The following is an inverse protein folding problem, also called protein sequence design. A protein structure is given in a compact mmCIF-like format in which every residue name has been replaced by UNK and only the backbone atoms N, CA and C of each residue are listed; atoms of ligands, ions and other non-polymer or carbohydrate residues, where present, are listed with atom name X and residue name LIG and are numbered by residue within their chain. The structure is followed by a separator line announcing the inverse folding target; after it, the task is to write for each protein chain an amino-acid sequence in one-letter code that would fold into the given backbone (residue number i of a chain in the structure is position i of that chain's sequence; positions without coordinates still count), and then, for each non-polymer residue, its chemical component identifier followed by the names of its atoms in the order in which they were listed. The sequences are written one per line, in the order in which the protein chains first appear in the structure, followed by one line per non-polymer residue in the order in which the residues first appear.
data_IF_102492219124
#
_entry.id   IF_102492219124
#
_cell.length_a   1.000
_cell.length_b   1.000
_cell.length_c   1.000
_cell.angle_alpha   90.00
_cell.angle_beta   90.00
_cell.angle_gamma   90.00
#
_symmetry.space_group_name_H-M   'P 1'
#
loop_
_entity.id
_entity.type
_entity.pdbx_description
1 polymer ?
#
# COMPACT_ATOMS: atom_id res chain seq x y z
N UNK A 1 -5.94 8.87 34.46
CA UNK A 1 -4.88 8.41 34.78
C UNK A 1 -4.93 7.02 33.98
N UNK A 2 -3.72 6.90 32.76
CA UNK A 2 -3.68 5.65 31.60
C UNK A 2 -2.98 6.31 30.69
N UNK A 3 -1.33 6.33 30.93
CA UNK A 3 -0.87 6.42 29.71
C UNK A 3 -0.43 6.63 28.74
N UNK A 4 0.05 6.26 27.40
CA UNK A 4 0.75 5.27 26.34
C UNK A 4 -0.47 4.72 25.32
N UNK A 5 -0.29 5.00 24.10
CA UNK A 5 0.99 5.42 23.05
C UNK A 5 0.74 6.21 21.99
N UNK A 6 1.62 6.94 21.85
CA UNK A 6 1.65 7.93 20.46
C UNK A 6 2.13 6.65 19.00
N UNK A 7 1.21 5.56 19.49
CA UNK A 7 1.45 4.32 17.72
C UNK A 7 1.14 5.34 16.48
N UNK A 8 1.92 5.22 15.77
CA UNK A 8 1.67 5.72 14.38
C UNK A 8 0.61 3.99 13.87
N UNK A 9 -0.39 4.92 13.73
CA UNK A 9 -1.67 4.31 13.19
C UNK A 9 -1.22 3.63 11.57
N UNK A 10 -0.58 2.70 11.49
CA UNK A 10 -0.59 1.21 10.51
C UNK A 10 -1.73 0.99 9.64
N UNK A 11 -1.40 1.25 8.15
CA UNK A 11 -2.71 1.03 6.95
C UNK A 11 -1.69 0.01 6.08
N UNK A 12 -2.45 -0.78 5.21
CA UNK A 12 -2.22 -1.14 4.07
C UNK A 12 -3.37 -0.69 2.90
N UNK A 13 -2.61 -0.38 1.90
CA UNK A 13 -3.76 -0.09 0.43
C UNK A 13 -4.45 -1.38 0.10
N UNK A 14 -5.62 -1.13 -0.47
CA UNK A 14 -6.23 -2.76 -1.05
C UNK A 14 -5.97 -2.70 -2.44
N UNK A 15 -4.80 -2.20 -2.84
CA UNK A 15 -3.98 -2.56 -3.53
C UNK A 15 -3.03 -3.41 -3.25
N UNK A 16 -2.35 -3.25 -2.29
CA UNK A 16 -1.07 -4.15 -1.31
C UNK A 16 -1.81 -5.30 -1.30
N UNK A 17 -3.92 -5.58 -0.30
CA UNK A 17 -4.30 -6.40 0.02
C UNK A 17 -4.45 -7.40 -1.24
N UNK A 18 -4.99 -6.67 -2.82
CA UNK A 18 -5.18 -7.60 -3.59
C UNK A 18 -3.74 -7.98 -4.04
N UNK A 19 -2.54 -7.31 -4.64
CA UNK A 19 -1.41 -8.21 -4.41
C UNK A 19 -0.85 -9.83 -3.93
N UNK A 20 -1.52 -9.38 -2.56
CA UNK A 20 -1.33 -10.26 -1.56
C UNK A 20 -2.00 -11.47 -2.26
N UNK A 21 -3.33 -11.33 -2.24
CA UNK A 21 -4.11 -12.38 -2.44
C UNK A 21 -4.01 -12.99 -3.35
N UNK A 22 -3.47 -12.08 -4.96
CA UNK A 22 -3.11 -12.82 -5.98
C UNK A 22 -2.11 -13.65 -6.11
N UNK A 23 -1.20 -13.05 -5.23
CA UNK A 23 0.30 -14.07 -5.09
C UNK A 23 -0.33 -15.59 -4.27
N UNK A 24 -1.59 -16.07 -3.61
CA UNK A 24 -1.80 -16.71 -2.78
C UNK A 24 -2.47 -17.77 -4.44
N UNK A 25 -3.76 -17.20 -5.01
CA UNK A 25 -3.96 -17.39 -6.16
C UNK A 25 -2.79 -18.27 -7.11
N UNK A 26 -1.42 -18.01 -7.36
CA UNK A 26 -0.52 -18.23 -7.97
C UNK A 26 -0.14 -19.68 -7.74
N UNK A 27 0.10 -20.16 -6.20
CA UNK A 27 0.23 -21.06 -5.34
C UNK A 27 -0.19 -22.18 -5.72
N UNK A 28 0.44 -23.58 -6.27
CA UNK A 28 -0.32 -24.92 -6.41
C UNK A 28 -1.44 -25.08 -4.94
N UNK A 29 -2.08 -25.75 -5.16
CA UNK A 29 -3.29 -26.03 -4.13
C UNK A 29 -2.31 -27.31 -3.16
N UNK A 30 -2.62 -26.99 -2.19
CA UNK A 30 -1.74 -27.30 -1.19
C UNK A 30 -1.64 -26.76 0.29
N UNK A 31 -0.94 -27.75 1.41
CA UNK A 31 -1.27 -27.27 3.00
C UNK A 31 -0.51 -25.48 2.94
N UNK A 32 0.21 -25.02 2.12
CA UNK A 32 1.52 -24.24 2.26
C UNK A 32 0.45 -23.06 1.75
N UNK A 33 -0.65 -23.29 0.46
CA UNK A 33 -1.08 -22.00 0.17
C UNK A 33 -2.32 -22.17 1.29
N UNK A 34 -2.83 -22.81 1.55
CA UNK A 34 -3.93 -22.54 2.88
C UNK A 34 -3.59 -22.07 3.89
N UNK A 35 -2.34 -22.51 4.32
CA UNK A 35 -1.40 -21.65 5.74
C UNK A 35 -1.26 -20.34 5.55
N UNK A 36 -0.95 -19.55 4.62
CA UNK A 36 -0.56 -17.99 3.98
C UNK A 36 -1.96 -17.84 4.38
N UNK A 37 -2.95 -18.58 3.28
CA UNK A 37 -4.33 -17.63 3.32
C UNK A 37 -5.07 -17.14 4.47
N UNK A 38 -4.71 -18.81 5.16
CA UNK A 38 -5.29 -18.46 7.15
C UNK A 38 -4.40 -17.25 7.80
N UNK A 39 -2.97 -16.93 7.54
CA UNK A 39 -2.49 -16.01 8.28
C UNK A 39 -2.65 -14.70 7.43
N UNK A 40 -3.09 -14.63 6.39
CA UNK A 40 -3.51 -13.16 5.88
C UNK A 40 -4.74 -12.73 6.19
N UNK A 41 -6.01 -13.57 6.07
CA UNK A 41 -6.73 -13.53 6.38
C UNK A 41 -6.95 -12.88 7.77
N UNK A 42 -6.66 -13.37 8.68
CA UNK A 42 -6.55 -13.61 10.41
C UNK A 42 -5.67 -11.25 10.23
N UNK A 43 -4.59 -11.51 9.43
CA UNK A 43 -4.14 -10.32 9.08
C UNK A 43 -5.25 -9.27 9.07
N UNK A 44 -5.85 -9.38 8.01
CA UNK A 44 -6.72 -8.52 7.76
C UNK A 44 -7.85 -8.06 8.43
N UNK A 45 -8.39 -9.85 8.76
CA UNK A 45 -9.76 -8.99 9.91
C UNK A 45 -9.33 -9.12 11.12
N UNK A 46 -8.05 -8.54 11.96
CA UNK A 46 -7.69 -8.72 12.91
C UNK A 46 -6.94 -7.24 13.17
N UNK A 47 -5.65 -6.96 12.23
CA UNK A 47 -4.78 -6.48 12.68
C UNK A 47 -5.12 -5.13 11.77
N UNK A 48 -5.75 -5.18 10.77
CA UNK A 48 -6.10 -4.11 9.53
C UNK A 48 -7.53 -3.64 9.57
N UNK A 49 -8.48 -4.68 10.17
CA UNK A 49 -9.78 -3.81 10.46
C UNK A 49 -9.92 -2.32 10.17
N UNK A 50 -11.09 -2.17 9.55
CA UNK A 50 -11.38 -0.71 9.08
C UNK A 50 -9.99 0.12 8.81
N UNK A 51 -8.59 -0.27 8.53
CA UNK A 51 -7.11 0.37 7.98
C UNK A 51 -7.15 -0.19 6.60
N UNK A 52 -7.60 -0.61 6.03
CA UNK A 52 -7.46 -1.23 4.46
C UNK A 52 -8.12 0.17 3.95
N UNK A 53 -7.27 1.27 3.14
CA UNK A 53 -7.23 2.28 2.66
C UNK A 53 -8.00 2.10 1.01
N UNK A 54 -9.00 2.26 0.40
CA UNK A 54 -10.01 2.30 -0.94
C UNK A 54 -9.05 3.32 -1.67
N UNK A 55 -8.81 2.34 -3.13
CA UNK A 55 -8.85 3.51 -4.27
C UNK A 55 -10.45 3.91 -4.56
N UNK A 56 -10.58 4.83 -3.80
CA UNK A 56 -11.23 6.17 -4.15
C UNK A 56 -11.84 7.35 -4.53
N UNK A 57 -12.41 8.12 -5.09
CA UNK A 57 -11.98 9.25 -5.84
C UNK A 57 -11.01 10.22 -5.40
N UNK A 58 -10.91 10.45 -4.27
CA UNK A 58 -9.72 11.59 -4.03
C UNK A 58 -8.61 10.55 -4.26
N UNK A 59 -7.92 9.46 -4.29
CA UNK A 59 -7.11 8.69 -4.54
C UNK A 59 -6.91 8.70 -6.33
N UNK A 60 -8.08 8.74 -7.03
CA UNK A 60 -8.22 8.83 -8.32
C UNK A 60 -8.01 10.02 -8.90
N UNK A 61 -7.93 11.03 -8.19
CA UNK A 61 -7.50 12.58 -8.54
C UNK A 61 -6.27 12.72 -8.51
N UNK A 62 -5.49 12.33 -7.04
CA UNK A 62 -4.07 12.21 -7.09
C UNK A 62 -3.46 11.47 -8.17
N UNK A 63 -3.79 10.14 -8.37
CA UNK A 63 -3.11 9.25 -9.18
C UNK A 63 -2.83 9.91 -11.12
N UNK A 64 -4.07 10.56 -10.91
CA UNK A 64 -3.46 11.43 -12.59
C UNK A 64 -2.91 12.55 -12.60
N UNK A 65 -2.71 13.26 -11.14
CA UNK A 65 -1.50 14.11 -10.98
C UNK A 65 -0.22 13.26 -11.08
N UNK A 66 -0.38 12.66 -10.08
CA UNK A 66 1.52 11.46 -10.18
C UNK A 66 1.66 11.64 -11.45
N UNK A 67 0.99 10.43 -12.37
CA UNK A 67 0.79 9.68 -13.56
C UNK A 67 1.34 10.92 -14.76
N UNK A 68 0.92 11.70 -14.38
CA UNK A 68 0.74 13.13 -15.44
C UNK A 68 2.66 13.28 -15.23
N UNK A 69 2.80 14.15 -14.21
CA UNK A 69 3.94 14.52 -13.53
C UNK A 69 5.28 13.20 -14.12
N UNK A 70 4.96 12.64 -13.49
CA UNK A 70 5.94 10.95 -13.56
C UNK A 70 6.29 10.76 -15.20
N UNK A 71 4.98 10.86 -16.32
CA UNK A 71 5.48 10.80 -17.51
C UNK A 71 6.03 12.07 -18.36
N UNK A 72 6.12 13.12 -18.01
CA UNK A 72 6.77 14.71 -18.14
C UNK A 72 7.99 14.10 -17.52
N UNK A 73 8.34 13.72 -16.63
CA UNK A 73 10.00 13.76 -16.26
C UNK A 73 10.45 12.38 -17.10
N UNK A 74 9.75 11.82 -18.10
CA UNK A 74 10.34 10.51 -18.45
C UNK A 74 10.79 9.42 -17.73
N UNK A 75 10.10 9.84 -16.30
CA UNK A 75 10.14 8.26 -15.55
C UNK A 75 8.51 7.57 -15.03
N UNK A 76 7.72 6.90 -16.53
CA UNK A 76 6.45 6.31 -16.25
C UNK A 76 6.41 5.44 -14.92
N UNK A 77 5.32 5.21 -14.03
CA UNK A 77 5.48 4.67 -12.83
C UNK A 77 4.36 3.73 -13.47
N UNK A 78 4.50 2.23 -12.63
CA UNK A 78 3.46 1.29 -12.77
C UNK A 78 2.31 1.18 -12.87
N UNK A 79 0.93 1.19 -12.81
CA UNK A 79 -0.53 1.50 -12.17
C UNK A 79 -0.69 0.93 -10.83
N UNK A 80 -0.09 -0.33 -10.31
CA UNK A 80 0.01 -0.54 -8.83
C UNK A 80 0.60 0.17 -7.91
N UNK A 81 1.57 1.03 -8.49
CA UNK A 81 2.72 1.69 -7.31
C UNK A 81 1.86 3.31 -7.39
N UNK A 82 1.23 3.87 -8.59
CA UNK A 82 0.55 4.95 -8.61
C UNK A 82 -0.51 4.73 -7.83
N UNK A 83 -1.32 4.12 -7.78
CA UNK A 83 -2.16 3.39 -7.12
C UNK A 83 -2.15 3.43 -5.98
N UNK A 84 -1.02 3.11 -5.16
CA UNK A 84 -0.58 3.11 -3.69
C UNK A 84 0.00 4.30 -3.06
N UNK A 85 0.87 5.05 -4.12
CA UNK A 85 1.42 6.50 -4.21
C UNK A 85 0.14 7.78 -3.86
N UNK A 86 -0.90 7.09 -4.74
CA UNK A 86 -2.07 8.06 -4.77
C UNK A 86 -2.93 7.82 -3.56
N UNK A 87 -3.27 6.67 -2.82
CA UNK A 87 -3.70 6.66 -1.79
C UNK A 87 -3.28 6.86 -0.45
N UNK A 88 -1.49 6.85 -0.49
CA UNK A 88 -1.01 7.64 0.39
C UNK A 88 -1.07 9.04 0.22
N UNK A 89 -0.91 9.96 -0.91
CA UNK A 89 -0.43 11.16 -1.19
C UNK A 89 -2.35 11.79 -0.34
N UNK A 90 -3.84 11.13 -0.68
CA UNK A 90 -4.35 12.00 -0.53
C UNK A 90 -5.09 11.83 0.68
N UNK A 91 -4.21 10.76 1.30
CA UNK A 91 -4.78 11.26 2.97
C UNK A 91 -3.25 11.54 4.05
N UNK A 92 -2.29 12.11 3.05
CA UNK A 92 -1.57 13.07 3.74
C UNK A 92 -0.37 11.91 4.51
N UNK A 93 -0.77 10.51 4.14
CA UNK A 93 0.21 9.54 4.71
C UNK A 93 2.12 9.46 4.31
N UNK A 94 2.71 8.77 5.38
CA UNK A 94 4.20 8.46 4.86
C UNK A 94 3.94 6.55 4.20
N UNK A 95 4.51 6.74 3.07
CA UNK A 95 4.63 5.48 2.22
C UNK A 95 5.66 4.56 3.20
N UNK A 96 5.73 3.72 3.55
CA UNK A 96 6.33 2.72 4.04
C UNK A 96 6.42 1.76 3.49
N UNK A 97 7.94 1.83 2.64
CA UNK A 97 8.19 1.07 1.21
C UNK A 97 9.89 0.52 1.15
N UNK A 98 10.27 -0.45 0.45
CA UNK A 98 11.93 -0.91 0.92
C UNK A 98 12.32 -0.44 -0.54
N UNK A 99 11.21 -0.40 -1.52
CA UNK A 99 12.01 0.26 -3.19
C UNK A 99 11.24 1.57 -3.10
N UNK A 100 12.53 2.66 -2.66
CA UNK A 100 11.81 3.60 -2.37
C UNK A 100 11.98 4.07 -3.75
N UNK A 101 12.93 3.79 -4.82
CA UNK A 101 12.93 4.70 -6.31
C UNK A 101 12.05 4.33 -7.18
N UNK A 102 10.96 3.31 -6.66
CA UNK A 102 10.26 3.65 -7.89
C UNK A 102 8.49 4.76 -7.28
N UNK A 103 9.07 4.89 -6.10
CA UNK A 103 8.12 6.15 -5.53
C UNK A 103 8.69 7.58 -5.31
N UNK A 104 9.78 8.08 -5.83
CA UNK A 104 10.61 8.99 -6.11
C UNK A 104 9.42 10.20 -7.04
N UNK A 105 9.41 11.45 -6.67
CA UNK A 105 8.78 12.30 -7.42
C UNK A 105 7.25 11.91 -7.49
N UNK A 106 6.47 11.28 -6.68
CA UNK A 106 5.32 10.83 -6.65
C UNK A 106 4.92 11.91 -5.33
N UNK A 107 5.25 12.96 -4.64
CA UNK A 107 5.20 13.58 -3.91
C UNK A 107 4.40 13.44 -2.36
N UNK A 108 4.94 12.16 -2.12
CA UNK A 108 4.67 11.14 -0.55
C UNK A 108 5.84 11.09 -0.18
N UNK A 109 5.75 11.15 1.07
CA UNK A 109 6.81 10.85 2.21
C UNK A 109 7.44 9.57 2.28
N UNK A 110 8.17 9.13 2.37
CA UNK A 110 8.89 7.86 1.88
C UNK A 110 9.69 7.35 3.58
N UNK A 111 9.11 6.26 4.44
CA UNK A 111 10.15 5.32 5.00
C UNK A 111 10.61 4.38 4.81
N UNK A 112 12.03 4.26 4.82
CA UNK A 112 12.88 2.60 4.66
C UNK A 112 12.87 1.91 5.85
N UNK A 113 11.97 1.06 5.95
CA UNK A 113 11.78 0.28 7.47
C UNK A 113 12.71 -0.20 8.39
N UNK A 114 13.75 -0.76 7.08
CA UNK A 114 14.89 -1.86 7.88
C UNK A 114 16.42 -1.29 7.53
N UNK A 115 16.68 0.62 7.79
CA UNK A 115 17.97 0.79 7.63
C UNK A 115 18.64 0.14 8.43
#
# INVERSE_FOLDING_TARGET
MGSSSSGRELYITAITQAEILWGFERLPSGKRRKDLERIAQETFEITFDGQILPFDSAAASEFAKIAAARRKLGRPISQADCQIAAIARSRGAVLATRNTADFEHCGIRLVKPWC
#
